data_IF_638174526321
#
_entry.id   IF_638174526321
#
_cell.length_a   1.000
_cell.length_b   1.000
_cell.length_c   1.000
_cell.angle_alpha   90.00
_cell.angle_beta   90.00
_cell.angle_gamma   90.00
#
_symmetry.space_group_name_H-M   'P 1'
#
loop_
_entity.id
_entity.type
_entity.pdbx_description
1 polymer ?
#
# COMPACT_ATOMS: atom_id res chain seq x y z
N UNK A 1 -7.17 13.99 5.53
CA UNK A 1 -6.97 13.00 5.51
C UNK A 1 -7.73 12.17 6.48
N UNK A 2 -8.58 11.95 6.22
CA UNK A 2 -9.78 11.32 7.67
C UNK A 2 -11.12 10.93 7.15
N UNK A 3 -10.97 10.21 5.92
CA UNK A 3 -12.26 9.22 5.42
C UNK A 3 -11.47 8.17 4.49
N UNK A 4 -10.01 7.70 4.77
CA UNK A 4 -9.94 6.45 4.30
C UNK A 4 -10.20 5.05 4.52
N UNK A 5 -11.12 4.29 4.07
CA UNK A 5 -11.99 3.02 4.17
C UNK A 5 -10.95 2.00 4.25
N UNK A 6 -10.29 1.14 5.31
CA UNK A 6 -9.06 0.29 4.91
C UNK A 6 -10.00 -0.91 5.12
N UNK A 7 -9.57 -1.67 4.07
CA UNK A 7 -9.84 -3.24 4.34
C UNK A 7 -9.40 -3.78 5.09
N UNK A 8 -9.55 -5.50 5.58
CA UNK A 8 -8.66 -6.26 6.28
C UNK A 8 -7.23 -6.45 6.17
N UNK A 9 -6.67 -6.30 6.80
CA UNK A 9 -4.99 -7.01 6.15
C UNK A 9 -4.70 -8.17 5.75
N UNK A 10 -3.79 -7.56 4.17
CA UNK A 10 -3.24 -8.81 4.13
C UNK A 10 -1.74 -9.52 4.20
N UNK A 11 -1.66 -10.43 4.90
CA UNK A 11 -0.68 -10.89 5.71
C UNK A 11 0.01 -12.10 4.83
N UNK A 12 1.42 -11.98 4.33
CA UNK A 12 2.27 -13.09 4.17
C UNK A 12 2.76 -14.03 5.39
N UNK A 13 2.54 -15.38 4.96
CA UNK A 13 3.61 -15.85 6.55
C UNK A 13 4.69 -15.70 6.37
N UNK A 14 5.00 -15.05 7.36
CA UNK A 14 6.78 -14.48 8.09
C UNK A 14 7.07 -13.09 7.42
N UNK A 15 6.07 -12.46 6.66
CA UNK A 15 6.27 -11.14 6.33
C UNK A 15 5.57 -9.72 7.08
N UNK A 16 5.75 -9.27 6.56
CA UNK A 16 4.82 -7.49 6.75
C UNK A 16 3.17 -7.12 6.19
N UNK A 17 2.32 -7.13 6.72
CA UNK A 17 1.14 -7.31 7.27
C UNK A 17 0.68 -5.65 6.34
N UNK A 18 -0.20 -5.92 4.87
CA UNK A 18 -0.43 -5.12 4.34
C UNK A 18 -1.73 -4.78 4.41
N UNK A 19 -2.05 -3.36 4.37
CA UNK A 19 -3.96 -2.67 3.81
C UNK A 19 -4.05 -2.02 2.73
N UNK A 20 -4.93 -2.15 2.29
CA UNK A 20 -5.27 -1.38 0.87
C UNK A 20 -7.08 -0.32 1.47
N UNK A 21 -6.56 0.74 1.34
CA UNK A 21 -7.50 1.82 1.44
C UNK A 21 -7.99 2.76 0.71
N UNK A 22 -9.21 2.87 0.68
CA UNK A 22 -9.82 4.47 -0.14
C UNK A 22 -10.23 5.31 0.10
N UNK A 23 -10.28 6.39 -0.07
CA UNK A 23 -10.92 7.56 0.06
C UNK A 23 -12.09 8.11 -0.58
N UNK A 24 -12.72 9.26 -0.50
CA UNK A 24 -13.83 9.55 -0.82
C UNK A 24 -13.86 9.93 -2.04
N UNK A 25 -12.76 10.10 -2.55
CA UNK A 25 -12.15 10.83 -4.32
C UNK A 25 -12.08 9.26 -4.92
N UNK A 26 -12.05 8.17 -4.18
CA UNK A 26 -11.92 7.22 -5.19
C UNK A 26 -10.25 6.75 -5.61
N UNK A 27 -9.16 7.46 -4.67
CA UNK A 27 -7.82 7.39 -4.52
C UNK A 27 -7.69 5.99 -3.66
N UNK A 28 -6.52 5.43 -4.42
CA UNK A 28 -6.28 3.95 -3.43
C UNK A 28 -4.91 4.35 -2.66
N UNK A 29 -4.79 4.01 -1.48
CA UNK A 29 -3.73 3.66 -0.58
C UNK A 29 -3.37 2.39 0.06
N UNK A 30 -2.12 2.47 -0.19
CA UNK A 30 -1.49 0.94 0.73
C UNK A 30 -0.64 1.20 1.71
N UNK A 31 -0.91 0.95 3.22
CA UNK A 31 -0.08 0.93 4.06
C UNK A 31 0.43 -0.41 5.01
N UNK A 32 1.27 -0.33 5.74
CA UNK A 32 1.74 -1.51 6.43
C UNK A 32 0.82 -1.22 7.84
N UNK A 33 -0.26 -2.60 8.34
CA UNK A 33 -1.08 -2.69 8.80
C UNK A 33 -0.26 -2.06 10.53
N UNK A 34 -1.07 -1.09 11.04
CA UNK A 34 -0.85 0.10 12.42
C UNK A 34 -0.03 0.94 11.72
N UNK A 35 0.23 0.81 10.40
CA UNK A 35 0.87 2.17 10.27
C UNK A 35 0.19 3.07 9.14
N UNK A 36 -1.09 3.01 9.23
CA UNK A 36 -1.86 3.75 8.15
C UNK A 36 -1.83 5.03 8.09
N UNK A 37 -1.08 5.89 8.85
CA UNK A 37 -0.73 7.31 8.99
C UNK A 37 0.37 7.08 8.05
N UNK A 38 1.35 6.64 7.37
CA UNK A 38 2.38 6.38 6.46
C UNK A 38 2.40 5.65 5.49
N UNK A 39 1.15 6.33 4.50
CA UNK A 39 0.95 5.32 3.25
C UNK A 39 1.91 5.67 2.11
N UNK A 40 2.02 3.89 2.21
CA UNK A 40 2.90 3.96 1.11
C UNK A 40 2.87 4.79 -0.24
N UNK A 41 1.74 4.82 -0.62
CA UNK A 41 1.10 5.33 -1.77
C UNK A 41 -0.10 5.90 -1.56
N UNK A 42 -0.48 7.10 -2.51
CA UNK A 42 -1.24 8.43 -2.34
C UNK A 42 -1.75 8.51 -3.98
N UNK A 43 -1.41 8.32 -4.78
CA UNK A 43 -1.95 8.60 -6.14
C UNK A 43 -1.61 7.50 -7.10
N UNK A 44 -2.72 7.52 -8.03
CA UNK A 44 -1.91 6.70 -9.48
C UNK A 44 -0.68 6.83 -9.97
N UNK A 45 0.03 7.78 -9.58
CA UNK A 45 1.17 7.89 -10.14
C UNK A 45 2.52 7.31 -9.24
N UNK A 46 1.66 6.88 -8.14
CA UNK A 46 3.01 6.69 -7.16
C UNK A 46 2.89 4.89 -6.93
N UNK A 47 1.40 4.61 -7.03
CA UNK A 47 0.88 3.03 -7.69
C UNK A 47 1.61 2.77 -8.87
N UNK A 48 2.01 2.92 -9.82
CA UNK A 48 2.67 2.71 -10.91
C UNK A 48 3.85 2.76 -11.05
N UNK A 49 4.51 3.54 -9.96
CA UNK A 49 6.14 3.39 -9.49
C UNK A 49 6.19 2.49 -9.32
N UNK A 50 5.49 2.53 -7.93
CA UNK A 50 5.36 1.25 -7.20
C UNK A 50 5.89 -0.03 -7.94
N UNK A 51 4.90 -0.39 -8.84
CA UNK A 51 4.07 -1.73 -9.90
C UNK A 51 5.83 -1.42 -11.04
N UNK A 52 6.27 -0.42 -11.39
CA UNK A 52 7.15 -0.53 -12.03
C UNK A 52 8.44 -1.26 -11.36
N UNK A 53 8.65 -0.22 -10.26
CA UNK A 53 9.91 -0.87 -9.51
C UNK A 53 9.85 -2.51 -8.89
N UNK A 54 9.03 -2.71 -8.42
CA UNK A 54 8.33 -4.11 -8.15
C UNK A 54 8.80 -4.92 -9.45
N UNK A 55 8.75 -4.67 -10.56
CA UNK A 55 8.41 -5.64 -12.00
C UNK A 55 10.21 -5.30 -12.08
N UNK A 56 11.05 -4.55 -12.30
CA UNK A 56 11.95 -4.58 -12.04
C UNK A 56 13.13 -4.88 -10.90
N UNK A 57 12.50 -5.73 -10.35
CA UNK A 57 13.25 -6.39 -9.31
C UNK A 57 13.67 -5.97 -8.18
N UNK A 58 13.43 -4.35 -7.95
CA UNK A 58 13.40 -3.25 -6.89
C UNK A 58 13.43 -3.21 -5.73
N UNK A 59 11.78 -4.61 -5.63
CA UNK A 59 11.36 -5.02 -4.39
C UNK A 59 11.81 -6.12 -3.81
N UNK A 60 12.79 -6.47 -4.46
CA UNK A 60 13.30 -7.82 -4.21
C UNK A 60 13.42 -8.38 -2.69
N UNK A 61 13.91 -7.29 -2.40
CA UNK A 61 14.37 -7.33 -0.75
C UNK A 61 13.41 -6.84 0.32
N UNK A 62 12.26 -6.77 -0.58
CA UNK A 62 11.43 -6.92 1.12
C UNK A 62 10.53 -8.50 0.60
N UNK A 63 10.40 -9.14 0.35
CA UNK A 63 10.02 -10.56 -0.02
C UNK A 63 11.51 -11.36 0.89
#
# INVERSE_FOLDING_TARGET
>A
MSDITWETPFCAEGSSCFRIGTDADGNAYIAVNGQEEHHLTDSREALRTLITDIKAGKADHLL
#
